data_IF_661494644995
#
_entry.id   IF_661494644995
#
_cell.length_a   1.000
_cell.length_b   1.000
_cell.length_c   1.000
_cell.angle_alpha   90.00
_cell.angle_beta   90.00
_cell.angle_gamma   90.00
#
_symmetry.space_group_name_H-M   'P 1'
#
loop_
_entity.id
_entity.type
_entity.pdbx_description
1 polymer ?
#
# COMPACT_ATOMS: atom_id res chain seq x y z
N UNK A 1 -2.12 7.02 -4.60
CA UNK A 1 -2.28 5.31 -4.36
C UNK A 1 -2.97 4.59 -3.56
N UNK A 2 -2.39 4.29 -1.99
CA UNK A 2 -3.46 3.84 -0.97
C UNK A 2 -4.78 3.80 -1.45
N UNK A 3 -5.32 5.09 -1.08
CA UNK A 3 -7.04 5.52 -1.71
C UNK A 3 -7.31 4.50 -2.60
N UNK A 4 -6.69 5.11 -4.11
CA UNK A 4 -7.01 4.30 -4.95
C UNK A 4 -7.07 2.70 -5.19
N UNK A 5 -6.01 2.17 -4.58
CA UNK A 5 -6.31 0.71 -4.12
C UNK A 5 -7.46 0.62 -3.31
N UNK A 6 -7.97 1.29 -2.20
CA UNK A 6 -8.76 0.75 -0.99
C UNK A 6 -10.46 0.79 -2.49
N UNK A 7 -10.52 1.85 -3.12
CA UNK A 7 -11.69 2.05 -4.06
C UNK A 7 -11.65 0.88 -5.18
N UNK A 8 -10.79 -0.04 -5.61
CA UNK A 8 -10.31 -0.59 -6.35
C UNK A 8 -10.71 -1.74 -5.49
N UNK A 9 -10.32 -2.61 -4.51
CA UNK A 9 -11.03 -3.52 -3.98
C UNK A 9 -12.35 -3.21 -3.31
N UNK A 10 -12.82 -2.20 -2.66
CA UNK A 10 -14.35 -2.27 -2.70
C UNK A 10 -15.11 -2.31 -3.98
N UNK A 11 -14.50 -2.12 -4.98
CA UNK A 11 -15.40 -2.45 -6.91
C UNK A 11 -15.24 -3.62 -6.75
N UNK A 12 -14.19 -4.33 -6.65
CA UNK A 12 -14.32 -6.06 -6.96
C UNK A 12 -14.78 -6.66 -5.48
N UNK A 13 -15.33 -6.63 -4.21
CA UNK A 13 -16.16 -6.96 -3.83
C UNK A 13 -17.43 -6.59 -4.04
N UNK A 14 -17.85 -5.40 -4.50
CA UNK A 14 -19.17 -5.02 -5.16
C UNK A 14 -19.42 -6.13 -6.16
N UNK A 15 -18.57 -6.42 -7.24
CA UNK A 15 -18.58 -7.00 -8.66
C UNK A 15 -18.64 -8.52 -8.16
N UNK A 16 -18.22 -9.39 -6.86
CA UNK A 16 -18.34 -10.53 -6.51
C UNK A 16 -18.93 -10.76 -5.47
N UNK A 17 -20.34 -9.65 -5.17
CA UNK A 17 -21.27 -10.30 -3.84
C UNK A 17 -22.03 -10.74 -4.11
N UNK A 18 -22.36 -11.37 -5.25
CA UNK A 18 -23.27 -12.22 -5.74
C UNK A 18 -22.78 -14.03 -5.07
N UNK A 19 -21.09 -14.06 -4.78
CA UNK A 19 -20.55 -14.92 -4.09
C UNK A 19 -20.17 -15.23 -2.89
N UNK A 20 -21.22 -15.11 -1.84
CA UNK A 20 -20.67 -14.70 -0.61
C UNK A 20 -19.09 -15.16 -0.27
N UNK A 21 -18.81 -16.12 -0.13
CA UNK A 21 -17.47 -17.19 -0.38
C UNK A 21 -16.42 -16.06 -0.41
N UNK A 22 -16.30 -15.72 -1.70
CA UNK A 22 -15.30 -14.57 -2.51
C UNK A 22 -15.38 -13.00 -2.11
N UNK A 23 -16.68 -12.32 -2.06
CA UNK A 23 -16.93 -11.78 -1.25
C UNK A 23 -16.26 -11.50 0.24
N UNK A 24 -16.67 -12.20 0.92
CA UNK A 24 -16.04 -12.64 2.38
C UNK A 24 -14.45 -12.47 2.36
N UNK A 25 -13.98 -13.28 1.46
CA UNK A 25 -12.63 -13.75 1.52
C UNK A 25 -11.92 -11.66 1.42
N UNK A 26 -12.21 -11.52 -0.13
CA UNK A 26 -11.97 -10.20 -0.55
C UNK A 26 -11.91 -9.42 0.70
N UNK A 27 -13.31 -9.61 1.35
CA UNK A 27 -13.84 -8.35 2.74
C UNK A 27 -12.31 -8.41 3.56
N UNK A 28 -12.09 -9.60 4.39
CA UNK A 28 -11.42 -9.57 5.21
C UNK A 28 -9.96 -9.77 5.23
N UNK A 29 -9.37 -10.15 3.67
CA UNK A 29 -8.15 -9.47 3.01
C UNK A 29 -8.04 -7.74 2.73
N UNK A 30 -9.16 -7.27 2.33
CA UNK A 30 -9.33 -5.57 2.49
C UNK A 30 -9.31 -5.11 3.80
N UNK A 31 -9.29 -5.86 4.90
CA UNK A 31 -9.41 -5.33 6.37
C UNK A 31 -7.97 -5.46 6.81
N UNK A 32 -7.47 -6.35 6.55
CA UNK A 32 -6.16 -6.88 6.80
C UNK A 32 -4.81 -6.07 6.27
N UNK A 33 -5.18 -5.94 4.82
CA UNK A 33 -4.48 -5.05 3.93
C UNK A 33 -4.95 -3.36 4.98
N UNK A 34 -5.75 -2.86 5.31
CA UNK A 34 -5.97 -1.78 5.83
C UNK A 34 -5.04 -1.41 7.50
N UNK A 35 -5.28 -2.56 7.99
CA UNK A 35 -4.49 -2.81 9.32
C UNK A 35 -2.84 -2.68 9.14
N UNK A 36 -1.82 -3.51 8.21
CA UNK A 36 -0.79 -3.13 7.24
C UNK A 36 -0.88 -1.96 7.30
N UNK A 37 -1.55 -1.17 6.44
CA UNK A 37 -1.56 0.28 6.34
C UNK A 37 -1.56 1.15 7.10
N UNK A 38 -1.95 0.72 8.46
CA UNK A 38 -2.20 1.50 9.61
C UNK A 38 -1.25 1.21 10.53
N UNK A 39 -0.46 0.43 10.28
CA UNK A 39 0.75 -0.27 11.25
C UNK A 39 1.63 0.95 10.64
N UNK A 40 2.51 0.83 9.04
CA UNK A 40 3.03 1.77 8.68
C UNK A 40 3.22 2.71 8.94
N UNK A 41 1.87 3.90 9.33
CA UNK A 41 2.21 5.03 9.67
C UNK A 41 2.35 4.71 11.86
N UNK A 42 2.19 3.95 12.43
CA UNK A 42 2.74 3.85 13.75
C UNK A 42 4.24 4.14 13.57
N UNK A 43 4.62 5.68 14.61
CA UNK A 43 6.35 5.45 14.35
C UNK A 43 6.71 5.10 15.81
N UNK A 44 7.34 3.77 16.57
CA UNK A 44 8.11 3.68 17.44
C UNK A 44 8.40 5.22 18.26
N UNK A 45 8.13 5.37 19.12
CA UNK A 45 8.94 6.44 20.08
C UNK A 45 9.87 5.78 20.78
N UNK A 46 10.93 6.25 20.09
CA UNK A 46 12.16 6.32 21.42
C UNK A 46 12.75 6.76 22.32
N UNK A 47 13.32 6.21 23.43
CA UNK A 47 13.81 7.61 24.78
C UNK A 47 15.54 7.73 24.18
N UNK A 48 15.51 8.80 24.10
CA UNK A 48 17.04 9.14 23.66
C UNK A 48 17.40 10.49 23.88
N UNK A 49 19.06 11.06 23.47
CA UNK A 49 19.23 11.91 23.54
C UNK A 49 18.15 13.13 22.87
N UNK A 50 18.08 14.36 23.21
CA UNK A 50 17.52 15.48 21.77
C UNK A 50 18.57 16.35 21.31
N UNK A 51 17.93 16.65 19.61
CA UNK A 51 18.50 17.25 18.79
C UNK A 51 17.63 18.60 17.96
N UNK A 52 17.80 19.58 17.74
CA UNK A 52 16.94 20.69 17.55
C UNK A 52 16.84 20.54 16.21
N UNK A 53 15.54 19.89 15.61
CA UNK A 53 15.43 20.18 14.01
C UNK A 53 14.59 21.96 13.39
N UNK A 54 15.64 22.15 12.76
CA UNK A 54 15.59 23.59 12.12
C UNK A 54 14.34 23.87 11.24
N UNK A 55 13.83 22.72 10.64
CA UNK A 55 12.38 22.62 10.27
C UNK A 55 11.69 22.83 10.52
N UNK A 56 11.23 21.82 11.98
CA UNK A 56 9.94 22.03 12.53
C UNK A 56 10.13 22.89 13.44
N UNK A 57 11.37 23.46 13.74
CA UNK A 57 11.47 24.64 14.64
C UNK A 57 11.15 23.80 16.12
N UNK A 58 11.73 22.59 16.71
CA UNK A 58 11.20 22.06 17.42
C UNK A 58 12.75 21.02 18.28
N UNK A 59 12.02 20.46 19.15
CA UNK A 59 13.33 19.42 19.98
C UNK A 59 12.90 17.74 19.24
N UNK A 60 13.77 17.12 18.63
CA UNK A 60 13.45 15.93 18.65
C UNK A 60 14.12 14.79 19.09
N UNK A 61 14.40 13.67 18.90
CA UNK A 61 15.43 12.47 19.38
C UNK A 61 16.65 12.90 18.30
N UNK A 62 17.73 12.69 18.81
CA UNK A 62 19.17 12.30 18.19
C UNK A 62 19.01 11.30 16.49
N UNK A 63 18.41 10.79 16.49
CA UNK A 63 18.26 9.63 15.31
C UNK A 63 16.87 9.74 14.88
N UNK A 64 16.60 11.12 14.31
CA UNK A 64 15.28 11.67 13.68
C UNK A 64 15.89 12.16 12.18
N UNK A 65 15.48 12.20 11.70
CA UNK A 65 15.71 13.01 10.30
C UNK A 65 14.10 13.83 9.98
N UNK A 66 14.44 15.00 9.20
CA UNK A 66 13.18 15.74 8.74
C UNK A 66 12.87 14.63 7.16
N UNK A 67 11.89 14.44 7.21
CA UNK A 67 11.25 14.02 6.09
C UNK A 67 10.45 15.13 5.30
N UNK A 68 11.02 16.39 3.98
CA UNK A 68 9.85 17.09 3.52
C UNK A 68 8.37 17.00 2.71
N UNK A 69 8.34 16.03 2.20
CA UNK A 69 7.32 15.03 1.88
C UNK A 69 6.50 15.26 2.63
N UNK A 70 6.62 14.17 3.97
CA UNK A 70 5.63 14.55 5.63
C UNK A 70 5.67 15.53 6.19
N UNK A 71 6.45 16.57 6.13
CA UNK A 71 6.53 17.96 6.73
C UNK A 71 6.63 17.58 7.92
N UNK A 72 7.37 16.35 8.31
CA UNK A 72 7.60 15.89 10.16
C UNK A 72 9.23 15.32 10.36
N UNK A 73 9.54 15.20 11.06
CA UNK A 73 10.69 14.83 11.79
C UNK A 73 10.58 13.07 12.38
N UNK A 74 11.27 11.96 11.40
CA UNK A 74 11.12 10.67 11.94
C UNK A 74 12.20 9.96 11.93
N UNK A 75 12.21 8.93 12.48
CA UNK A 75 13.38 8.33 12.60
C UNK A 75 14.44 7.86 11.01
N UNK A 76 15.34 8.31 11.50
CA UNK A 76 16.68 8.00 10.26
C UNK A 76 16.31 6.38 9.24
N UNK A 77 15.90 5.30 10.16
CA UNK A 77 15.75 4.29 9.47
C UNK A 77 14.42 4.22 8.71
N UNK A 78 13.72 4.94 8.56
CA UNK A 78 12.40 5.30 7.67
C UNK A 78 13.18 6.07 6.72
N UNK A 79 12.06 5.21 5.39
CA UNK A 79 12.27 6.43 4.26
C UNK A 79 10.61 6.48 3.55
N UNK A 80 10.45 7.73 3.04
CA UNK A 80 9.18 7.99 2.97
C UNK A 80 9.34 7.05 1.73
N UNK A 81 7.83 6.15 1.35
CA UNK A 81 7.14 5.76 0.00
C UNK A 81 6.52 6.39 -0.60
N UNK A 82 6.05 6.93 -1.59
CA UNK A 82 5.49 7.39 -2.22
C UNK A 82 4.00 6.37 -2.40
N UNK A 83 3.87 5.38 -2.23
CA UNK A 83 2.81 4.67 -2.79
C UNK A 83 2.00 4.70 -2.00
N UNK A 84 2.31 4.46 -0.10
CA UNK A 84 1.88 4.61 1.27
C UNK A 84 1.24 6.29 1.27
N UNK A 85 2.28 7.13 0.86
CA UNK A 85 2.31 8.55 0.98
C UNK A 85 2.92 8.45 2.46
N UNK A 86 3.92 7.58 3.14
CA UNK A 86 4.08 8.03 4.28
C UNK A 86 5.85 7.57 4.93
N UNK A 87 6.30 7.77 5.72
CA UNK A 87 7.66 7.04 5.77
C UNK A 87 7.28 6.10 6.66
N UNK A 88 7.79 4.81 6.25
CA UNK A 88 7.95 3.80 6.93
C UNK A 88 9.09 2.57 6.82
N UNK A 89 9.06 1.95 7.53
CA UNK A 89 10.70 0.66 7.70
C UNK A 89 10.42 -0.20 6.65
N UNK A 90 11.32 -0.39 5.97
CA UNK A 90 11.48 -1.29 4.57
C UNK A 90 11.00 -2.37 4.72
N UNK A 91 11.01 -2.81 5.95
CA UNK A 91 10.29 -4.22 6.57
C UNK A 91 8.57 -4.13 6.49
N UNK A 92 8.43 -3.50 6.93
CA UNK A 92 6.70 -3.08 6.95
C UNK A 92 6.13 -2.46 5.44
N UNK A 93 7.18 -1.99 4.80
CA UNK A 93 6.74 -1.81 3.26
C UNK A 93 6.95 -3.14 2.71
N UNK A 94 7.36 -4.02 2.70
CA UNK A 94 7.60 -5.06 2.22
C UNK A 94 6.53 -6.20 2.08
N UNK A 95 5.96 -6.11 3.51
CA UNK A 95 5.09 -6.93 3.86
C UNK A 95 3.75 -6.42 3.45
N UNK A 96 3.62 -5.21 3.58
CA UNK A 96 2.48 -4.18 2.61
C UNK A 96 2.38 -4.88 0.96
N UNK A 97 3.53 -5.05 0.51
CA UNK A 97 3.19 -4.93 -1.09
C UNK A 97 3.50 -6.20 -1.22
N UNK A 98 3.97 -7.61 -0.68
CA UNK A 98 3.73 -8.73 -0.54
C UNK A 98 1.70 -9.08 -0.31
N UNK A 99 1.49 -8.84 0.52
CA UNK A 99 -0.26 -8.65 0.81
C UNK A 99 -0.82 -8.28 -0.18
N UNK A 100 -0.77 -7.12 -1.33
CA UNK A 100 -1.22 -6.12 -2.39
C UNK A 100 -1.07 -7.18 -3.13
N UNK A 101 0.04 -7.40 -3.54
CA UNK A 101 0.45 -8.47 -4.34
C UNK A 101 -0.17 -9.60 -5.03
N UNK A 102 -0.51 -10.40 -3.53
CA UNK A 102 -1.11 -12.00 -3.26
C UNK A 102 -2.57 -11.60 -3.76
N UNK A 103 -2.88 -10.07 -2.68
CA UNK A 103 -4.67 -9.82 -2.94
C UNK A 103 -5.20 -9.49 -4.84
N UNK A 104 -3.90 -9.06 -5.29
CA UNK A 104 -4.14 -8.57 -6.92
C UNK A 104 -3.93 -10.20 -7.94
N UNK A 105 -2.70 -11.24 -7.25
CA UNK A 105 -3.32 -12.33 -7.89
C UNK A 105 -4.34 -13.36 -7.83
N UNK A 106 -5.16 -13.12 -6.62
CA UNK A 106 -6.23 -14.16 -5.83
C UNK A 106 -7.73 -13.05 -6.84
N UNK A 107 -7.15 -11.95 -6.90
CA UNK A 107 -8.80 -11.11 -7.66
C UNK A 107 -8.45 -11.63 -9.78
N UNK A 108 -7.17 -11.71 -9.86
CA UNK A 108 -6.78 -12.25 -11.53
C UNK A 108 -7.12 -13.57 -11.45
N UNK A 109 -6.94 -14.75 -10.41
CA UNK A 109 -7.37 -15.97 -10.30
C UNK A 109 -9.48 -15.77 -10.66
N UNK A 110 -9.78 -15.58 -9.57
CA UNK A 110 -10.72 -15.95 -9.72
C UNK A 110 -11.79 -14.84 -10.87
N UNK A 111 -11.31 -13.56 -11.38
CA UNK A 111 -11.87 -13.00 -12.87
C UNK A 111 -11.38 -14.29 -14.07
N UNK A 112 -10.29 -14.93 -13.96
CA UNK A 112 -9.86 -16.33 -15.31
C UNK A 112 -10.90 -17.18 -15.17
N UNK A 113 -11.18 -17.28 -13.61
CA UNK A 113 -12.08 -18.69 -13.64
C UNK A 113 -13.41 -18.25 -13.55
N UNK A 114 -14.03 -16.95 -13.57
CA UNK A 114 -15.53 -16.81 -14.05
C UNK A 114 -15.68 -15.97 -15.28
N UNK A 115 -14.56 -15.49 -15.90
CA UNK A 115 -13.79 -15.55 -17.06
C UNK A 115 -14.49 -17.07 -18.10
N UNK A 116 -14.54 -17.75 -17.94
CA UNK A 116 -14.58 -18.82 -18.37
C UNK A 116 -15.56 -19.07 -18.44
N UNK A 117 -16.66 -18.82 -17.62
CA UNK A 117 -18.28 -19.06 -17.19
C UNK A 117 -19.19 -17.65 -18.39
N UNK A 118 -18.95 -16.95 -18.13
CA UNK A 118 -18.88 -15.81 -18.82
C UNK A 118 -18.19 -14.75 -19.18
N UNK A 119 -18.16 -13.99 -20.11
CA UNK A 119 -17.12 -13.55 -21.31
C UNK A 119 -17.19 -12.15 -20.60
N UNK A 120 -17.89 -11.78 -19.95
CA UNK A 120 -18.03 -10.31 -19.81
C UNK A 120 -16.63 -9.92 -18.27
N UNK A 121 -16.66 -11.30 -18.17
CA UNK A 121 -14.80 -11.07 -16.61
C UNK A 121 -14.14 -11.12 -17.22
N UNK A 122 -13.92 -11.27 -18.51
CA UNK A 122 -12.41 -11.49 -19.38
C UNK A 122 -12.44 -9.51 -19.31
N UNK A 123 -13.56 -8.80 -19.89
CA UNK A 123 -13.11 -7.41 -19.77
C UNK A 123 -12.29 -6.88 -18.28
N UNK A 124 -13.10 -7.52 -17.47
CA UNK A 124 -12.68 -7.14 -15.62
C UNK A 124 -11.14 -7.76 -15.59
N UNK A 125 -10.74 -8.59 -16.48
CA UNK A 125 -9.72 -9.07 -16.08
C UNK A 125 -8.39 -8.16 -16.77
N UNK A 126 -8.84 -7.70 -18.18
CA UNK A 126 -8.17 -6.95 -19.09
C UNK A 126 -7.56 -5.65 -17.71
N UNK A 127 -8.84 -4.82 -17.34
CA UNK A 127 -9.20 -4.16 -16.98
C UNK A 127 -7.84 -4.01 -15.44
N UNK A 128 -7.80 -5.35 -14.48
CA UNK A 128 -7.08 -5.85 -14.03
C UNK A 128 -5.72 -5.84 -13.93
N UNK A 129 -5.25 -6.09 -15.40
CA UNK A 129 -4.11 -6.18 -15.35
C UNK A 129 -3.35 -5.11 -15.66
N UNK A 130 -4.26 -4.23 -16.03
CA UNK A 130 -3.61 -2.69 -16.90
C UNK A 130 -3.62 -1.84 -15.33
N UNK A 131 -4.00 -2.20 -14.45
CA UNK A 131 -4.30 -1.82 -12.98
C UNK A 131 -2.81 -2.02 -12.12
N UNK A 132 -2.48 -3.66 -12.60
CA UNK A 132 -1.26 -4.07 -12.00
C UNK A 132 0.17 -3.17 -12.82
N UNK A 133 -0.22 -3.22 -13.80
CA UNK A 133 0.82 -2.80 -15.00
C UNK A 133 0.94 -1.10 -14.60
N UNK A 134 0.10 -0.51 -14.27
CA UNK A 134 -0.20 0.65 -13.94
C UNK A 134 0.35 1.47 -12.03
N UNK A 135 0.46 0.11 -11.55
CA UNK A 135 1.10 0.03 -9.92
C UNK A 135 2.69 -0.25 -10.24
N UNK A 136 3.05 -1.38 -11.42
CA UNK A 136 3.99 -1.73 -10.96
C UNK A 136 5.38 -0.48 -11.70
N UNK A 137 4.75 0.17 -13.10
CA UNK A 137 5.40 1.04 -13.59
C UNK A 137 5.59 2.32 -12.20
N UNK A 138 4.80 2.82 -11.45
CA UNK A 138 5.35 3.92 -10.81
C UNK A 138 6.52 3.46 -9.54
N UNK A 139 6.25 2.26 -9.06
CA UNK A 139 7.58 1.20 -8.62
C UNK A 139 9.05 1.76 -9.27
N UNK A 140 8.42 1.75 -10.69
CA UNK A 140 10.05 1.33 -11.38
C UNK A 140 10.45 3.24 -11.37
N UNK A 141 9.42 4.34 -11.85
CA UNK A 141 10.15 5.48 -11.60
C UNK A 141 10.47 5.67 -10.20
N UNK A 142 10.11 5.77 -8.61
CA UNK A 142 10.67 5.35 -7.62
C UNK A 142 11.61 4.93 -7.51
N UNK A 143 12.04 4.27 -8.18
CA UNK A 143 13.45 3.81 -7.51
C UNK A 143 15.00 4.66 -8.67
N UNK A 144 14.46 5.35 -10.29
CA UNK A 144 15.52 5.99 -10.70
C UNK A 144 15.48 7.70 -10.07
N UNK A 145 14.51 7.84 -9.03
CA UNK A 145 15.12 9.28 -8.64
C UNK A 145 15.62 9.45 -7.50
N UNK A 146 16.07 8.23 -6.82
CA UNK A 146 17.31 8.24 -6.00
C UNK A 146 18.19 7.36 -6.11
N UNK A 147 18.93 7.46 -7.48
CA UNK A 147 20.01 7.14 -7.87
C UNK A 147 20.59 7.99 -8.33
#
# INVERSE_FOLDING_TARGET
MHLIISLYLILYIIIFSFNAYIAFTLGLLTIILQWFYGITKITKTDRGAFQYCTSCKKLTLQHYIHCYQCNKCVPADLKHDYIMNTCTSDHDLKRYKYLLLMIMIYIGLILGIYGMINGWYWVGLFLHIMTIYWINKEKNINISVFM
#
